data_IF_348286132733
#
_entry.id   IF_348286132733
#
_cell.length_a   1.000
_cell.length_b   1.000
_cell.length_c   1.000
_cell.angle_alpha   90.00
_cell.angle_beta   90.00
_cell.angle_gamma   90.00
#
_symmetry.space_group_name_H-M   'P 1'
#
loop_
_entity.id
_entity.type
_entity.pdbx_description
1 polymer ?
#
# COMPACT_ATOMS: atom_id res chain seq x y z
N UNK A 1 -47.54 -42.10 -36.42
CA UNK A 1 -47.21 -40.57 -36.16
C UNK A 1 -46.56 -40.64 -34.72
N UNK A 2 -45.66 -39.92 -34.75
CA UNK A 2 -44.37 -39.74 -34.04
C UNK A 2 -44.73 -39.17 -31.99
N UNK A 3 -44.52 -40.13 -31.26
CA UNK A 3 -44.13 -40.13 -29.91
C UNK A 3 -44.00 -38.83 -29.20
N UNK A 4 -44.26 -38.32 -28.34
CA UNK A 4 -44.01 -36.67 -27.41
C UNK A 4 -43.81 -37.32 -26.22
N UNK A 5 -42.71 -38.01 -25.43
CA UNK A 5 -42.90 -37.77 -23.86
C UNK A 5 -42.64 -36.30 -23.57
N UNK A 6 -42.68 -36.11 -22.05
CA UNK A 6 -42.54 -34.90 -21.93
C UNK A 6 -41.10 -34.92 -21.26
N UNK A 7 -40.41 -33.87 -21.07
CA UNK A 7 -39.03 -34.11 -20.86
C UNK A 7 -38.74 -33.94 -19.31
N UNK A 8 -38.01 -34.49 -18.53
CA UNK A 8 -37.69 -34.36 -17.66
C UNK A 8 -36.74 -33.79 -16.84
N UNK A 9 -37.11 -31.97 -16.27
CA UNK A 9 -36.78 -31.22 -15.61
C UNK A 9 -35.29 -31.50 -14.37
N UNK A 10 -34.38 -31.92 -15.12
CA UNK A 10 -32.63 -31.93 -13.99
C UNK A 10 -32.66 -30.85 -13.70
N UNK A 11 -33.37 -30.11 -12.90
CA UNK A 11 -32.12 -29.49 -12.08
C UNK A 11 -30.84 -30.07 -11.50
N UNK A 12 -29.78 -29.38 -12.55
CA UNK A 12 -28.40 -29.05 -11.99
C UNK A 12 -27.87 -28.57 -10.73
N UNK A 13 -27.86 -28.93 -9.32
CA UNK A 13 -27.67 -27.74 -8.09
C UNK A 13 -25.98 -27.92 -8.62
N UNK A 14 -25.81 -26.18 -9.67
CA UNK A 14 -24.65 -25.99 -9.32
C UNK A 14 -24.09 -25.63 -8.00
N UNK A 15 -23.29 -26.34 -7.60
CA UNK A 15 -22.71 -25.94 -5.95
C UNK A 15 -21.86 -24.62 -6.64
N UNK A 16 -21.45 -23.90 -7.01
CA UNK A 16 -20.63 -22.79 -6.80
C UNK A 16 -20.03 -22.78 -5.64
N UNK A 17 -18.91 -24.13 -5.38
CA UNK A 17 -18.17 -23.56 -4.37
C UNK A 17 -17.07 -22.65 -4.85
N UNK A 18 -17.51 -21.69 -4.15
CA UNK A 18 -16.54 -20.75 -4.59
C UNK A 18 -16.25 -20.29 -2.89
N UNK A 19 -14.54 -20.72 -3.09
CA UNK A 19 -14.01 -20.56 -1.50
C UNK A 19 -14.08 -18.59 -1.77
N UNK A 20 -14.94 -18.32 -0.80
CA UNK A 20 -14.71 -16.53 -0.94
C UNK A 20 -13.32 -16.29 -0.43
N UNK A 21 -12.88 -15.10 -0.80
CA UNK A 21 -11.86 -14.26 -0.12
C UNK A 21 -11.56 -13.98 1.47
N UNK A 22 -13.04 -14.22 2.19
CA UNK A 22 -13.05 -14.18 3.71
C UNK A 22 -12.86 -14.56 4.43
N UNK A 23 -11.55 -15.76 4.09
CA UNK A 23 -11.10 -16.84 5.41
C UNK A 23 -9.61 -16.75 5.16
N UNK A 24 -8.89 -16.32 4.53
CA UNK A 24 -7.31 -16.94 4.18
C UNK A 24 -6.86 -15.53 5.03
N UNK A 25 -6.35 -16.30 6.65
CA UNK A 25 -5.56 -15.30 7.32
C UNK A 25 -4.00 -15.94 7.45
N UNK A 26 -2.97 -14.64 7.31
CA UNK A 26 -2.14 -15.31 7.31
C UNK A 26 -1.23 -15.11 8.55
N UNK A 27 -0.37 -15.84 9.70
CA UNK A 27 0.39 -15.66 10.65
C UNK A 27 1.66 -15.14 10.28
N UNK A 28 2.28 -14.48 11.14
CA UNK A 28 3.40 -14.28 11.09
C UNK A 28 4.21 -14.85 12.45
N UNK A 29 5.15 -15.69 12.04
CA UNK A 29 5.88 -17.18 13.32
C UNK A 29 7.36 -16.70 13.57
N UNK A 30 7.83 -16.61 14.92
CA UNK A 30 9.27 -16.61 15.16
C UNK A 30 9.52 -15.32 14.49
N UNK A 31 9.33 -13.93 14.12
CA UNK A 31 9.84 -12.65 13.57
C UNK A 31 11.13 -12.27 14.61
N UNK A 32 12.30 -12.61 13.87
CA UNK A 32 13.39 -12.20 14.38
C UNK A 32 13.80 -10.83 13.50
N UNK A 33 14.49 -9.86 14.38
CA UNK A 33 15.49 -9.04 13.36
C UNK A 33 16.96 -8.83 14.36
N UNK A 34 18.03 -9.05 13.59
CA UNK A 34 19.27 -9.34 13.95
C UNK A 34 20.23 -8.45 13.58
N UNK A 35 20.50 -7.27 14.39
CA UNK A 35 20.89 -5.87 13.71
C UNK A 35 22.99 -5.80 14.15
N UNK A 36 23.89 -5.33 12.72
CA UNK A 36 24.83 -5.42 13.52
C UNK A 36 25.25 -3.80 13.22
N UNK A 37 25.63 -3.28 14.11
CA UNK A 37 25.96 -1.64 14.25
C UNK A 37 27.11 -1.67 13.88
N UNK A 38 28.39 -2.06 13.38
CA UNK A 38 29.51 -1.78 13.02
C UNK A 38 29.42 -1.97 11.80
N UNK A 39 28.77 -3.04 11.16
CA UNK A 39 28.22 -2.92 9.43
C UNK A 39 26.90 -1.98 9.02
N UNK A 40 26.09 -1.41 9.73
CA UNK A 40 24.89 -0.94 10.24
C UNK A 40 24.26 -1.69 8.75
N UNK A 41 23.52 -3.30 9.36
CA UNK A 41 23.28 -4.39 8.62
C UNK A 41 22.14 -5.07 9.38
N UNK A 42 20.97 -5.51 8.96
CA UNK A 42 19.96 -5.90 9.48
C UNK A 42 19.69 -7.44 8.88
N UNK A 43 19.64 -8.67 9.69
CA UNK A 43 18.87 -10.09 9.36
C UNK A 43 17.55 -10.19 9.24
N UNK A 44 16.86 -10.58 8.74
CA UNK A 44 15.16 -10.58 9.11
C UNK A 44 14.99 -11.90 8.71
N UNK A 45 14.58 -12.43 10.50
CA UNK A 45 14.10 -14.14 9.75
C UNK A 45 12.29 -14.27 10.17
N UNK A 46 11.32 -15.39 9.81
CA UNK A 46 10.26 -15.48 10.13
C UNK A 46 9.97 -16.54 9.44
N UNK A 47 8.67 -17.10 10.00
CA UNK A 47 7.78 -17.76 8.85
C UNK A 47 6.22 -17.48 8.60
N UNK A 48 5.61 -17.41 7.58
CA UNK A 48 4.67 -17.45 6.98
C UNK A 48 3.94 -18.31 7.02
N UNK A 49 2.63 -18.45 7.86
CA UNK A 49 1.80 -19.44 7.94
C UNK A 49 0.45 -19.32 7.08
N UNK A 50 0.25 -19.92 6.06
CA UNK A 50 -1.14 -19.79 4.99
C UNK A 50 -1.51 -21.07 5.43
N UNK A 51 -2.78 -20.48 6.09
CA UNK A 51 -4.16 -21.82 6.25
C UNK A 51 -3.52 -22.91 7.64
N UNK A 52 -4.37 -24.20 7.78
CA UNK A 52 -3.55 -25.03 8.40
C UNK A 52 -2.79 -25.66 7.97
N UNK A 53 -1.24 -25.48 7.91
CA UNK A 53 0.30 -26.52 7.40
C UNK A 53 0.75 -26.15 6.68
N UNK A 54 0.34 -24.96 6.06
CA UNK A 54 1.50 -24.60 5.00
C UNK A 54 2.30 -23.40 5.87
N UNK A 55 3.66 -23.70 6.05
CA UNK A 55 4.95 -22.50 6.70
C UNK A 55 5.58 -22.76 6.05
N UNK A 56 5.94 -21.07 5.47
CA UNK A 56 6.74 -20.81 4.49
C UNK A 56 7.94 -19.94 5.45
N UNK A 57 9.71 -20.33 5.26
CA UNK A 57 10.54 -19.44 5.77
C UNK A 57 10.82 -18.47 4.74
N UNK A 58 11.03 -17.54 5.48
CA UNK A 58 11.46 -16.17 4.93
C UNK A 58 12.71 -15.72 5.73
N UNK A 59 13.64 -15.35 4.95
CA UNK A 59 14.91 -14.92 5.78
C UNK A 59 15.67 -13.59 4.29
N UNK A 60 16.28 -12.40 5.07
CA UNK A 60 16.62 -11.82 4.05
C UNK A 60 17.66 -10.62 4.93
N UNK A 61 18.69 -9.72 3.94
CA UNK A 61 19.76 -8.83 4.44
C UNK A 61 19.59 -7.79 4.22
N UNK A 62 19.82 -6.77 4.49
CA UNK A 62 19.54 -5.17 4.35
C UNK A 62 20.94 -4.82 5.30
N UNK A 63 21.23 -3.48 4.53
CA UNK A 63 22.65 -3.02 4.53
C UNK A 63 21.78 -1.53 4.48
N UNK A 64 22.40 -0.73 5.39
CA UNK A 64 22.92 1.12 5.24
C UNK A 64 23.31 1.41 3.88
N UNK A 65 23.24 1.45 3.38
CA UNK A 65 24.30 2.72 2.74
C UNK A 65 24.84 4.07 2.65
N UNK A 66 24.33 4.90 3.98
CA UNK A 66 24.50 5.86 4.85
C UNK A 66 24.14 5.81 6.17
N UNK A 67 24.90 5.07 6.57
CA UNK A 67 25.01 4.46 8.02
C UNK A 67 24.76 5.32 9.33
N UNK A 68 25.45 6.98 8.86
CA UNK A 68 26.04 7.94 10.01
C UNK A 68 24.13 8.70 9.72
N UNK A 69 23.62 8.61 8.85
CA UNK A 69 22.57 9.25 8.12
C UNK A 69 21.52 8.56 8.99
N UNK A 70 21.16 7.11 8.01
CA UNK A 70 19.89 6.30 8.63
C UNK A 70 20.47 4.96 8.86
N UNK A 71 21.22 4.24 10.29
CA UNK A 71 21.18 3.16 10.20
C UNK A 71 19.86 2.09 9.65
N UNK A 72 20.64 0.57 9.36
CA UNK A 72 19.90 -0.60 9.63
C UNK A 72 18.27 -1.04 9.71
N UNK A 73 18.55 -0.80 11.23
CA UNK A 73 17.37 -0.91 12.12
C UNK A 73 16.58 0.55 11.92
N UNK A 74 16.23 1.46 11.50
CA UNK A 74 15.64 2.10 10.66
C UNK A 74 15.68 2.40 9.19
N UNK A 75 15.58 1.59 8.70
CA UNK A 75 15.59 1.23 7.24
C UNK A 75 14.29 1.14 6.75
N UNK A 76 13.70 2.14 5.99
CA UNK A 76 12.25 1.49 5.15
C UNK A 76 12.66 0.72 3.65
N UNK A 77 12.16 -0.11 3.32
CA UNK A 77 12.66 -1.05 2.01
C UNK A 77 11.18 -1.74 1.31
N UNK A 78 11.05 -1.99 0.14
CA UNK A 78 10.38 -2.42 -0.30
C UNK A 78 10.35 -3.53 -1.75
N UNK A 79 9.67 -4.61 -1.95
CA UNK A 79 10.12 -5.29 -2.74
C UNK A 79 11.45 -6.43 -2.77
N UNK A 80 11.86 -6.71 -0.88
CA UNK A 80 12.71 -7.52 -0.81
C UNK A 80 12.10 -9.04 -0.74
N UNK A 81 13.09 -9.80 -1.19
CA UNK A 81 12.38 -11.56 -1.58
C UNK A 81 13.17 -12.34 -0.69
N UNK A 82 12.14 -12.72 -0.16
CA UNK A 82 12.74 -13.95 0.80
C UNK A 82 13.83 -15.05 -0.07
N UNK A 83 14.70 -14.97 0.73
CA UNK A 83 16.16 -15.77 0.02
C UNK A 83 15.75 -16.73 -0.04
N UNK A 84 15.02 -17.96 0.92
CA UNK A 84 14.70 -18.94 0.68
C UNK A 84 13.16 -19.18 0.01
N UNK A 85 12.61 -18.35 -0.57
CA UNK A 85 11.50 -17.97 -1.54
C UNK A 85 11.82 -17.05 -2.56
N UNK A 86 10.81 -16.90 -3.46
CA UNK A 86 10.69 -16.09 -4.39
C UNK A 86 9.02 -15.96 -4.25
N UNK A 87 8.32 -16.11 -3.70
CA UNK A 87 6.96 -16.42 -3.40
C UNK A 87 6.38 -14.85 -2.62
N UNK A 88 7.02 -14.41 -2.12
CA UNK A 88 7.21 -13.11 -1.09
C UNK A 88 7.96 -12.23 -1.76
N UNK A 89 6.87 -10.37 -1.37
CA UNK A 89 7.95 -9.71 -1.48
C UNK A 89 7.83 -9.43 -0.41
N UNK A 90 8.63 -8.87 0.41
CA UNK A 90 8.77 -8.10 1.40
C UNK A 90 8.49 -6.80 1.67
N UNK A 91 8.18 -5.88 2.66
CA UNK A 91 7.75 -4.35 2.56
C UNK A 91 8.26 -4.14 4.12
N UNK A 92 8.59 -3.06 4.31
CA UNK A 92 9.06 -2.26 5.62
C UNK A 92 9.03 -1.02 5.82
N UNK A 93 7.73 -0.56 6.45
CA UNK A 93 7.72 1.16 6.85
C UNK A 93 8.43 0.71 8.46
N UNK A 94 8.22 2.40 8.53
CA UNK A 94 8.47 3.02 10.25
C UNK A 94 7.59 3.75 10.90
N UNK A 95 6.51 2.98 11.54
CA UNK A 95 5.27 3.99 12.29
C UNK A 95 5.88 4.76 13.64
N UNK A 96 5.44 5.77 13.55
CA UNK A 96 5.69 5.99 15.40
C UNK A 96 6.65 6.65 15.30
N UNK A 97 6.87 7.34 14.98
CA UNK A 97 8.86 7.82 15.21
C UNK A 97 10.12 6.65 15.21
N UNK A 98 9.56 5.79 14.26
CA UNK A 98 10.31 4.64 14.57
C UNK A 98 10.02 3.48 15.45
N UNK A 99 9.33 3.87 16.27
CA UNK A 99 8.75 2.95 17.28
C UNK A 99 7.99 1.82 17.09
N UNK A 100 7.54 1.80 16.06
CA UNK A 100 6.91 0.55 15.22
C UNK A 100 6.76 0.04 13.92
N UNK A 101 7.11 -0.88 13.90
CA UNK A 101 7.62 -1.72 12.38
C UNK A 101 6.26 -2.25 12.03
N UNK A 102 6.16 -1.78 10.21
CA UNK A 102 4.81 -2.12 9.87
C UNK A 102 5.20 -3.10 8.20
N UNK A 103 4.94 -4.68 8.61
CA UNK A 103 5.60 -5.56 7.55
C UNK A 103 4.42 -5.75 6.85
N UNK A 104 4.63 -5.06 5.37
CA UNK A 104 3.31 -5.89 4.61
C UNK A 104 4.50 -7.16 3.61
N UNK A 105 3.89 -8.23 3.52
CA UNK A 105 3.57 -9.85 2.94
C UNK A 105 3.01 -9.15 1.93
N UNK A 106 3.84 -9.35 0.53
CA UNK A 106 2.65 -9.21 -1.19
C UNK A 106 3.38 -10.77 -1.47
N UNK A 107 1.88 -11.35 -1.74
CA UNK A 107 2.19 -12.69 -2.83
C UNK A 107 1.98 -12.12 -4.24
N UNK A 108 2.27 -12.11 -5.18
CA UNK A 108 2.51 -10.96 -6.16
C UNK A 108 1.69 -12.30 -7.13
N UNK A 109 2.04 -13.77 -7.16
CA UNK A 109 1.42 -13.93 -8.35
C UNK A 109 -0.19 -14.50 -8.06
N UNK A 110 -0.69 -14.43 -6.53
CA UNK A 110 -2.10 -14.45 -6.24
C UNK A 110 -2.46 -12.94 -6.42
N UNK A 111 -1.97 -11.81 -6.26
CA UNK A 111 -2.15 -10.24 -6.55
C UNK A 111 -2.91 -10.40 -4.81
N UNK A 112 -2.48 -10.84 -3.87
CA UNK A 112 -2.84 -10.65 -2.46
C UNK A 112 -1.55 -10.81 -1.54
N UNK A 113 -1.82 -10.00 -0.32
CA UNK A 113 -1.31 -8.88 0.57
C UNK A 113 -1.55 -9.43 2.36
N UNK A 114 -0.62 -9.37 3.07
CA UNK A 114 -0.88 -9.32 4.52
C UNK A 114 0.05 -8.19 5.28
N UNK A 115 -0.77 -7.46 6.58
CA UNK A 115 -0.01 -6.45 7.56
C UNK A 115 0.20 -7.00 8.89
N UNK A 116 1.61 -6.94 9.16
CA UNK A 116 2.14 -6.99 10.48
C UNK A 116 2.47 -5.75 11.14
N UNK A 117 2.39 -5.53 12.61
CA UNK A 117 2.38 -4.41 12.91
C UNK A 117 3.32 -4.72 14.52
N UNK A 118 5.05 -4.73 14.53
CA UNK A 118 5.67 -4.96 16.03
C UNK A 118 6.17 -3.85 16.18
N UNK A 119 6.33 -3.72 17.56
CA UNK A 119 6.81 -2.73 18.50
C UNK A 119 8.59 -2.90 17.68
N UNK A 120 9.17 -1.86 17.82
CA UNK A 120 10.42 -1.92 17.32
C UNK A 120 11.59 -2.51 18.77
N UNK A 121 10.81 -2.40 19.67
CA UNK A 121 11.92 -3.09 21.55
C UNK A 121 11.43 -4.47 20.97
N UNK A 122 10.49 -5.15 20.48
CA UNK A 122 10.28 -6.58 20.13
C UNK A 122 10.87 -7.31 19.38
N UNK A 123 11.38 -6.66 18.50
CA UNK A 123 11.85 -6.94 17.55
C UNK A 123 13.91 -7.59 17.68
N UNK A 124 13.92 -5.80 18.22
CA UNK A 124 15.35 -5.50 18.28
C UNK A 124 16.60 -6.49 19.17
N UNK A 125 15.87 -7.59 20.15
CA UNK A 125 16.17 -7.90 21.55
C UNK A 125 16.91 -9.54 20.79
N UNK A 126 16.89 -10.04 19.29
CA UNK A 126 17.07 -11.24 19.06
C UNK A 126 16.47 -12.14 19.49
N UNK A 127 15.20 -11.93 20.52
CA UNK A 127 14.16 -12.77 20.77
C UNK A 127 12.90 -12.70 19.83
N UNK A 128 12.35 -13.99 19.88
CA UNK A 128 11.49 -14.30 19.19
C UNK A 128 9.71 -13.10 19.17
N UNK A 129 9.51 -12.53 18.36
CA UNK A 129 8.16 -11.32 18.47
C UNK A 129 7.18 -12.76 18.14
N UNK A 130 6.22 -12.17 19.26
CA UNK A 130 5.40 -12.71 19.21
C UNK A 130 4.01 -12.61 18.26
N UNK A 131 3.63 -14.02 17.96
CA UNK A 131 2.52 -14.52 16.97
C UNK A 131 1.87 -13.49 16.53
N UNK A 132 1.93 -13.10 15.21
CA UNK A 132 0.61 -11.48 14.56
C UNK A 132 -0.55 -12.74 13.63
N UNK A 133 -1.41 -12.65 13.59
CA UNK A 133 -2.30 -12.92 12.57
C UNK A 133 -2.82 -11.77 11.83
N UNK A 134 -2.97 -11.75 10.58
CA UNK A 134 -3.74 -10.67 9.68
C UNK A 134 -4.74 -11.19 8.88
N UNK A 135 -5.51 -10.58 8.84
CA UNK A 135 -6.48 -11.12 7.59
C UNK A 135 -5.41 -10.65 6.06
N UNK A 136 -5.98 -11.45 4.95
CA UNK A 136 -5.33 -11.11 3.78
C UNK A 136 -6.06 -10.05 2.57
N UNK A 137 -5.52 -9.22 1.96
CA UNK A 137 -6.25 -8.60 0.80
C UNK A 137 -5.50 -8.88 0.16
N UNK A 138 -6.59 -8.74 -1.26
CA UNK A 138 -6.07 -8.59 -2.40
C UNK A 138 -5.40 -7.14 -2.85
N UNK A 139 -4.53 -7.21 -3.46
CA UNK A 139 -3.86 -6.67 -4.29
C UNK A 139 -4.66 -5.76 -5.39
N UNK A 140 -5.34 -6.41 -5.74
CA UNK A 140 -6.79 -5.77 -6.79
C UNK A 140 -7.95 -6.49 -6.31
N UNK A 141 -8.62 -5.51 -5.77
CA UNK A 141 -10.19 -5.54 -6.14
C UNK A 141 -10.50 -6.29 -6.47
N UNK A 142 -12.10 -7.47 -6.11
CA UNK A 142 -12.67 -8.14 -7.19
C UNK A 142 -13.35 -6.90 -7.94
N UNK A 143 -13.57 -7.52 -8.81
CA UNK A 143 -14.46 -6.77 -9.78
C UNK A 143 -15.88 -6.56 -10.10
N UNK A 144 -16.46 -7.09 -8.82
CA UNK A 144 -18.15 -6.93 -8.51
C UNK A 144 -18.54 -6.17 -8.00
N UNK A 145 -19.38 -5.36 -8.13
CA UNK A 145 -19.95 -4.27 -7.06
C UNK A 145 -21.13 -4.55 -6.26
N UNK A 146 -20.59 -5.16 -5.79
CA UNK A 146 -21.64 -5.80 -4.37
C UNK A 146 -21.21 -6.10 -3.42
N UNK A 147 -19.87 -5.72 -3.07
CA UNK A 147 -18.83 -5.01 -2.01
C UNK A 147 -19.01 -4.29 -1.21
N UNK A 148 -18.93 -4.26 -0.53
CA UNK A 148 -18.93 -2.58 0.76
C UNK A 148 -18.19 -2.07 0.33
N UNK A 149 -17.02 -2.30 -0.48
CA UNK A 149 -15.57 -1.59 -0.37
C UNK A 149 -15.97 -0.30 -2.16
N UNK A 150 -17.24 -0.73 -2.89
CA UNK A 150 -17.62 0.01 -3.96
C UNK A 150 -18.74 1.16 -3.54
N UNK A 151 -19.60 1.02 -1.98
CA UNK A 151 -20.40 1.69 -2.05
C UNK A 151 -20.32 3.21 -1.24
N UNK A 152 -19.30 3.37 -0.91
CA UNK A 152 -18.26 4.88 -0.89
C UNK A 152 -18.05 5.22 -2.46
N UNK A 153 -17.79 4.30 -3.27
CA UNK A 153 -17.36 4.87 -4.82
C UNK A 153 -18.23 5.60 -6.13
N UNK A 154 -19.62 6.30 -5.56
CA UNK A 154 -20.06 7.17 -6.34
C UNK A 154 -20.31 8.42 -6.58
N UNK A 155 -18.92 7.75 -7.67
CA UNK A 155 -18.71 9.62 -8.64
C UNK A 155 -19.39 9.29 -10.14
N UNK A 156 -19.97 10.20 -10.18
CA UNK A 156 -20.79 10.75 -11.21
C UNK A 156 -20.82 9.45 -12.56
N UNK A 157 -21.61 9.06 -13.57
CA UNK A 157 -22.09 8.28 -14.76
C UNK A 157 -21.50 8.91 -15.82
N UNK A 158 -21.21 9.84 -16.42
CA UNK A 158 -20.92 10.58 -17.45
C UNK A 158 -20.28 9.89 -18.72
N UNK A 159 -20.24 9.88 -20.00
CA UNK A 159 -19.74 9.14 -20.97
C UNK A 159 -19.07 10.40 -21.66
N UNK A 160 -17.66 10.16 -21.28
CA UNK A 160 -16.88 10.40 -22.56
C UNK A 160 -15.67 9.74 -21.84
N UNK A 161 -14.75 8.30 -22.55
CA UNK A 161 -13.37 7.89 -22.11
C UNK A 161 -12.49 8.56 -22.55
N UNK A 162 -11.72 9.58 -21.35
CA UNK A 162 -10.58 10.30 -21.76
C UNK A 162 -9.69 8.99 -20.68
N UNK A 163 -9.53 7.59 -21.26
CA UNK A 163 -8.80 6.69 -20.80
C UNK A 163 -7.73 5.97 -20.83
N UNK A 164 -7.39 6.25 -19.30
CA UNK A 164 -5.87 5.61 -19.42
C UNK A 164 -5.51 5.51 -17.78
N UNK A 165 -5.39 6.77 -17.28
CA UNK A 165 -5.12 7.39 -16.03
C UNK A 165 -6.26 7.17 -14.92
N UNK A 166 -7.52 7.04 -15.37
CA UNK A 166 -9.07 6.60 -14.73
C UNK A 166 -8.65 4.94 -14.16
N UNK A 167 -8.04 4.50 -14.80
CA UNK A 167 -7.69 2.66 -14.26
C UNK A 167 -6.24 2.75 -13.16
N UNK A 168 -5.82 4.01 -12.89
CA UNK A 168 -4.43 4.17 -12.10
C UNK A 168 -4.72 3.76 -10.37
N UNK A 169 -4.35 2.68 -9.56
CA UNK A 169 -4.82 2.27 -8.87
C UNK A 169 -3.69 2.38 -7.61
N UNK A 170 -4.04 3.36 -6.50
CA UNK A 170 -2.98 3.46 -5.22
C UNK A 170 -3.81 1.88 -4.23
N UNK A 171 -2.47 1.70 -3.88
CA UNK A 171 -2.24 0.47 -2.70
C UNK A 171 -1.40 1.01 -1.57
N UNK A 172 -1.86 1.02 -0.21
CA UNK A 172 -1.46 1.31 0.86
C UNK A 172 -1.08 2.68 0.79
N UNK A 173 -1.80 3.71 0.52
CA UNK A 173 -1.89 5.38 0.86
C UNK A 173 -1.34 5.45 2.12
N UNK A 174 0.08 5.76 2.90
CA UNK A 174 0.57 5.74 3.94
C UNK A 174 0.58 7.47 3.73
N UNK A 175 0.22 8.43 5.12
CA UNK A 175 0.76 9.57 5.03
C UNK A 175 1.23 9.54 6.86
N UNK A 176 2.25 9.65 7.27
CA UNK A 176 3.02 10.11 8.31
C UNK A 176 3.64 11.33 8.39
N UNK A 177 3.35 11.89 9.95
CA UNK A 177 3.31 13.24 9.92
C UNK A 177 4.21 13.13 11.53
N UNK A 178 5.62 13.76 11.50
CA UNK A 178 6.60 13.61 12.45
C UNK A 178 6.76 14.82 13.03
N UNK A 179 7.09 15.22 14.36
CA UNK A 179 7.93 16.27 14.76
C UNK A 179 9.52 16.33 15.55
N UNK A 180 10.24 16.13 13.89
CA UNK A 180 11.16 15.79 14.08
C UNK A 180 12.30 17.30 14.67
N UNK A 181 12.16 17.52 15.81
CA UNK A 181 13.65 18.71 16.35
C UNK A 181 12.77 19.82 15.68
N UNK A 182 11.67 20.28 15.73
CA UNK A 182 11.31 21.58 15.37
C UNK A 182 11.30 22.10 14.05
N UNK A 183 10.96 21.20 13.51
CA UNK A 183 11.17 20.34 11.78
C UNK A 183 9.70 19.59 12.01
N UNK A 184 8.39 19.68 11.10
CA UNK A 184 7.43 19.26 10.77
C UNK A 184 7.68 18.36 9.39
N UNK A 185 7.47 17.10 9.36
CA UNK A 185 7.89 16.27 8.49
C UNK A 185 6.78 15.21 7.69
N UNK A 186 6.74 15.31 6.68
CA UNK A 186 5.80 14.56 5.90
C UNK A 186 6.22 13.42 5.24
N UNK A 187 6.11 12.37 5.89
CA UNK A 187 6.66 11.05 4.67
C UNK A 187 5.26 10.01 4.00
N UNK A 188 5.12 10.29 3.01
CA UNK A 188 3.89 9.65 2.38
C UNK A 188 4.53 8.33 1.16
N UNK A 189 4.13 7.29 1.32
CA UNK A 189 4.51 6.35 0.59
C UNK A 189 3.10 5.66 -0.12
N UNK A 190 3.04 5.40 -1.05
CA UNK A 190 2.37 4.69 -1.47
C UNK A 190 3.18 3.40 -3.19
N UNK A 191 2.21 2.65 -3.12
CA UNK A 191 1.96 1.77 -4.58
C UNK A 191 1.54 2.39 -5.54
N UNK A 192 1.64 2.26 -6.39
CA UNK A 192 0.70 3.13 -7.58
C UNK A 192 0.97 1.71 -8.51
N UNK A 193 -0.59 1.42 -9.67
CA UNK A 193 -0.84 0.43 -10.58
C UNK A 193 -1.06 1.26 -11.73
N UNK A 194 0.17 1.81 -12.79
CA UNK A 194 -0.29 2.26 -13.77
C UNK A 194 -0.47 1.46 -15.23
N UNK A 195 -1.54 1.33 -15.70
CA UNK A 195 -1.54 -0.08 -17.18
C UNK A 195 0.22 -0.20 -17.67
N UNK A 196 0.10 1.19 -18.16
CA UNK A 196 1.27 1.21 -19.86
C UNK A 196 2.58 1.43 -18.59
N UNK A 197 2.54 1.21 -17.25
CA UNK A 197 4.26 1.43 -16.51
C UNK A 197 4.29 0.25 -15.39
N UNK A 198 3.54 -0.45 -15.21
CA UNK A 198 3.56 -1.61 -14.39
C UNK A 198 3.16 -1.10 -12.18
N UNK A 199 3.37 -1.85 -12.06
CA UNK A 199 3.47 -1.36 -10.35
C UNK A 199 4.69 -0.95 -10.55
N UNK A 200 4.56 0.23 -9.05
CA UNK A 200 5.69 1.22 -9.01
C UNK A 200 5.51 1.80 -7.75
N UNK A 201 6.27 1.70 -6.93
CA UNK A 201 6.27 3.14 -5.47
C UNK A 201 6.83 3.94 -5.63
N UNK A 202 5.67 5.44 -5.16
CA UNK A 202 5.99 6.38 -4.66
C UNK A 202 6.41 6.90 -3.62
N UNK A 203 7.42 7.40 -2.95
CA UNK A 203 7.46 7.80 -1.94
C UNK A 203 8.12 9.87 -1.80
N UNK A 204 7.22 10.09 -0.84
CA UNK A 204 7.59 11.63 -0.80
C UNK A 204 7.97 12.05 0.52
N UNK A 205 8.73 12.59 0.66
CA UNK A 205 9.83 13.07 2.45
C UNK A 205 9.73 14.65 2.34
N UNK A 206 8.79 15.68 3.14
CA UNK A 206 8.60 17.01 3.22
C UNK A 206 9.40 17.26 4.23
N UNK A 207 10.18 18.44 4.50
CA UNK A 207 10.14 18.74 5.76
C UNK A 207 9.68 20.33 5.65
N UNK A 208 8.62 20.58 7.07
CA UNK A 208 8.19 22.19 6.49
C UNK A 208 9.44 22.70 7.77
N UNK A 209 9.41 24.23 7.96
CA UNK A 209 9.82 24.94 8.78
C UNK A 209 9.11 25.43 10.29
N UNK A 210 9.88 25.18 11.09
CA UNK A 210 9.23 25.70 12.10
C UNK A 210 7.68 27.06 12.34
N UNK A 211 6.51 26.32 12.83
CA UNK A 211 5.34 26.79 12.50
C UNK A 211 4.24 26.68 11.34
N UNK A 212 4.41 25.68 11.00
CA UNK A 212 4.09 25.07 9.67
C UNK A 212 3.55 23.71 10.02
N UNK A 213 2.32 23.24 10.01
CA UNK A 213 1.83 22.37 10.06
C UNK A 213 1.50 21.07 9.01
N UNK A 214 2.22 20.16 9.21
CA UNK A 214 2.16 19.19 7.95
C UNK A 214 1.24 18.28 7.75
N UNK A 215 0.44 18.39 8.57
CA UNK A 215 -1.23 18.23 8.60
C UNK A 215 -2.03 19.01 7.92
N UNK A 216 -2.11 20.15 7.23
CA UNK A 216 -2.82 21.47 7.14
C UNK A 216 -1.99 21.66 5.66
N UNK A 217 -0.75 21.07 5.49
CA UNK A 217 -0.29 22.26 4.18
C UNK A 217 -0.35 21.35 3.02
N UNK A 218 -0.64 21.90 2.38
CA UNK A 218 -0.91 21.68 0.33
C UNK A 218 0.69 21.50 0.11
N UNK A 219 1.02 20.67 -0.81
CA UNK A 219 2.19 20.82 -2.01
C UNK A 219 2.07 20.42 -3.08
N UNK A 220 2.95 20.57 -4.06
CA UNK A 220 2.59 20.25 -5.52
C UNK A 220 3.47 19.94 -6.44
N UNK A 221 3.68 19.19 -7.30
CA UNK A 221 4.49 18.84 -8.55
C UNK A 221 6.05 18.25 -7.48
N UNK A 222 5.67 17.32 -6.28
CA UNK A 222 6.87 16.87 -5.65
C UNK A 222 7.19 15.40 -6.43
N UNK A 223 8.50 15.38 -6.96
CA UNK A 223 8.83 14.13 -7.15
C UNK A 223 8.67 13.09 -6.38
N UNK A 224 8.57 11.84 -6.82
CA UNK A 224 9.08 10.63 -6.14
C UNK A 224 10.10 10.51 -5.81
N UNK A 225 10.60 9.68 -4.30
CA UNK A 225 12.30 9.86 -4.44
C UNK A 225 12.71 8.19 -5.41
N UNK A 226 11.90 7.94 -5.52
CA UNK A 226 12.51 6.65 -6.09
C UNK A 226 11.70 6.35 -7.13
N UNK A 227 11.14 6.88 -8.07
CA UNK A 227 10.83 7.08 -9.50
C UNK A 227 10.74 8.24 -10.19
N UNK A 228 10.17 8.42 -11.83
CA UNK A 228 10.12 9.61 -12.54
C UNK A 228 8.67 10.75 -12.47
N UNK A 229 7.80 9.88 -11.67
CA UNK A 229 6.47 10.37 -11.18
C UNK A 229 6.54 11.61 -10.20
N UNK A 230 5.34 12.50 -10.30
CA UNK A 230 4.88 13.48 -9.57
C UNK A 230 3.76 13.18 -8.54
N UNK A 231 3.86 14.26 -7.60
CA UNK A 231 2.62 14.00 -6.82
C UNK A 231 2.37 15.26 -6.35
N UNK A 232 0.81 15.56 -5.97
CA UNK A 232 0.80 16.85 -5.63
C UNK A 232 -0.70 16.02 -4.26
N UNK A 233 -0.65 17.34 -3.41
CA UNK A 233 -1.34 16.92 -2.30
C UNK A 233 -1.96 18.53 -2.03
N UNK A 234 -3.46 18.60 -2.27
CA UNK A 234 -4.31 19.62 -1.55
C UNK A 234 -5.40 19.11 -0.65
N UNK A 235 -5.31 20.07 0.63
CA UNK A 235 -6.21 20.12 1.90
C UNK A 235 -6.89 21.20 2.19
N UNK A 236 -8.15 20.78 2.52
CA UNK A 236 -9.18 21.45 2.28
C UNK A 236 -9.38 21.39 4.81
N UNK A 237 -9.39 21.90 4.86
CA UNK A 237 -9.24 22.49 6.29
C UNK A 237 -10.67 22.85 6.69
N UNK A 238 -11.99 22.82 6.17
CA UNK A 238 -13.37 23.10 6.63
C UNK A 238 -13.63 21.43 6.60
N UNK A 239 -12.91 20.97 6.17
CA UNK A 239 -13.67 19.40 6.22
C UNK A 239 -13.33 18.08 6.63
N UNK A 240 -11.36 18.77 6.89
CA UNK A 240 -10.59 17.62 6.91
C UNK A 240 -10.27 16.71 5.85
N UNK A 241 -10.38 17.03 4.75
CA UNK A 241 -10.47 16.43 3.36
C UNK A 241 -8.62 16.85 2.98
N UNK A 242 -8.45 15.87 1.96
CA UNK A 242 -7.74 16.13 1.08
C UNK A 242 -7.56 15.13 -0.51
N UNK A 243 -6.86 15.98 -1.03
CA UNK A 243 -6.69 15.13 -2.83
C UNK A 243 -5.35 15.57 -2.90
N UNK A 244 -4.67 13.84 -3.63
CA UNK A 244 -3.54 13.78 -3.96
C UNK A 244 -4.04 13.55 -5.23
N UNK A 245 -2.86 14.49 -6.00
CA UNK A 245 -2.76 14.47 -7.63
C UNK A 245 -1.29 13.38 -8.32
N UNK A 246 -1.24 12.19 -8.54
CA UNK A 246 -0.58 11.81 -9.14
C UNK A 246 -0.61 11.81 -10.30
N UNK A 247 1.21 12.01 -11.34
CA UNK A 247 1.37 12.76 -12.40
C UNK A 247 2.63 12.25 -12.89
N UNK A 248 2.08 11.26 -14.40
CA UNK A 248 3.42 10.16 -14.79
C UNK A 248 4.73 11.62 -15.58
N UNK A 249 5.31 10.79 -15.64
CA UNK A 249 7.06 11.32 -16.04
C UNK A 249 6.89 12.06 -16.97
N UNK A 250 6.17 11.95 -17.91
CA UNK A 250 6.33 12.92 -19.28
C UNK A 250 5.07 14.58 -18.90
N UNK A 251 4.56 14.11 -17.74
CA UNK A 251 3.91 15.27 -17.18
C UNK A 251 2.45 15.40 -18.14
N UNK A 252 2.25 14.76 -18.65
CA UNK A 252 0.95 15.39 -20.25
C UNK A 252 -0.62 14.52 -19.21
N UNK A 253 -0.22 13.95 -17.99
CA UNK A 253 -1.94 13.03 -17.28
C UNK A 253 -1.46 12.92 -16.13
N UNK A 254 -2.38 13.14 -15.59
CA UNK A 254 -2.41 12.73 -14.18
C UNK A 254 -3.82 12.11 -13.05
N UNK A 255 -3.84 11.63 -12.53
CA UNK A 255 -5.33 11.11 -11.64
C UNK A 255 -5.20 11.30 -10.18
N UNK A 256 -6.55 11.63 -9.48
CA UNK A 256 -7.13 12.59 -8.24
C UNK A 256 -7.32 11.20 -7.23
N UNK A 257 -7.12 10.98 -6.14
CA UNK A 257 -7.34 10.54 -4.88
C UNK A 257 -7.78 10.99 -4.21
N UNK A 258 -8.94 10.90 -3.27
CA UNK A 258 -9.46 11.91 -1.88
C UNK A 258 -9.89 11.35 -1.26
N UNK A 259 -9.52 11.92 0.36
CA UNK A 259 -10.42 11.60 1.69
C UNK A 259 -10.67 12.34 2.45
N UNK A 260 -11.86 11.71 3.31
CA UNK A 260 -11.81 12.49 4.05
C UNK A 260 -11.40 12.35 5.60
N UNK A 261 -11.42 12.79 6.79
CA UNK A 261 -10.95 13.03 7.96
C UNK A 261 -9.84 12.75 8.19
N UNK A 262 -8.80 12.98 6.84
CA UNK A 262 -7.13 13.13 6.73
C UNK A 262 -6.31 12.86 8.26
N UNK A 263 -6.46 13.87 8.66
CA UNK A 263 -6.01 14.20 10.13
C UNK A 263 -6.58 13.54 11.05
N UNK A 264 -7.76 12.58 11.51
CA UNK A 264 -8.17 11.74 12.27
C UNK A 264 -7.89 9.94 11.93
N UNK A 265 -7.48 9.99 11.23
CA UNK A 265 -6.55 8.79 10.15
C UNK A 265 -5.23 8.72 11.32
N UNK A 266 -4.52 7.17 11.75
CA UNK A 266 -3.50 6.97 11.93
C UNK A 266 -2.33 7.46 11.29
N UNK A 267 -2.00 6.53 10.20
CA UNK A 267 -1.35 7.03 9.37
C UNK A 267 -1.67 6.58 7.65
N UNK A 268 -2.10 5.22 7.72
CA UNK A 268 -3.33 4.48 5.97
C UNK A 268 -4.11 5.55 6.20
N UNK A 269 -4.47 5.76 4.78
CA UNK A 269 -5.02 6.91 4.13
C UNK A 269 -7.06 5.87 3.79
N UNK A 270 -6.45 4.32 3.40
CA UNK A 270 -7.04 3.67 2.72
C UNK A 270 -7.58 3.85 1.24
N UNK A 271 -7.83 2.62 0.27
CA UNK A 271 -7.59 2.64 -1.19
C UNK A 271 -9.02 3.97 -0.79
N UNK A 272 -8.70 5.21 -2.03
CA UNK A 272 -9.90 6.31 -2.18
C UNK A 272 -9.12 6.31 -3.50
N UNK A 273 -10.11 6.45 -4.49
CA UNK A 273 -10.58 7.02 -5.92
C UNK A 273 -9.66 5.81 -6.98
N UNK A 274 -9.22 6.06 -7.82
CA UNK A 274 -8.72 7.56 -9.13
C UNK A 274 -10.40 8.09 -8.74
N UNK A 275 -10.48 9.15 -8.70
CA UNK A 275 -11.52 9.85 -9.35
C UNK A 275 -11.95 10.51 -10.61
N UNK A 276 -12.44 11.20 -11.14
CA UNK A 276 -11.99 11.78 -12.88
C UNK A 276 -10.75 11.91 -13.10
N UNK A 277 -10.44 11.59 -14.15
CA UNK A 277 -9.31 11.47 -14.67
C UNK A 277 -8.95 13.06 -16.11
N UNK A 278 -8.01 13.81 -15.87
CA UNK A 278 -8.58 14.38 -16.72
C UNK A 278 -7.00 14.96 -17.57
N UNK A 279 -7.12 15.48 -18.75
CA UNK A 279 -5.85 15.92 -19.45
C UNK A 279 -5.20 17.08 -18.47
N UNK A 280 -3.92 17.13 -18.44
CA UNK A 280 -3.48 18.24 -18.04
C UNK A 280 -3.52 19.55 -19.45
N UNK A 281 -3.94 20.69 -19.68
CA UNK A 281 -4.28 21.80 -19.84
C UNK A 281 -2.75 22.25 -20.13
N UNK A 282 -1.87 23.14 -21.25
CA UNK A 282 -0.68 23.86 -21.46
C UNK A 282 -0.83 24.58 -20.61
N UNK A 283 0.39 25.67 -19.79
CA UNK A 283 0.76 26.21 -19.27
C UNK A 283 0.32 27.41 -19.53
N UNK A 284 -0.05 27.63 -21.27
CA UNK A 284 -0.35 28.62 -22.18
C UNK A 284 -1.93 29.17 -22.25
N UNK A 285 -2.23 28.02 -21.99
CA UNK A 285 -4.30 28.30 -21.65
C UNK A 285 -4.66 28.99 -20.63
N UNK A 286 -3.43 29.45 -19.65
CA UNK A 286 -4.50 29.79 -18.56
C UNK A 286 -4.19 31.65 -18.30
#
# INVERSE_FOLDING_TARGET
MVSRLPLTLLLFSLVSCGLSLDQKKWTLLNFERKCDHKTSSCDYSFFISEDEGNIFPCNFHVVSMLPDIVPASNLTFSGIRCSNSSKYDINVDLTDGARVIVMSIVKPEKGILAYFKYPHDEINKGDDAKPQTSDVYPLVPPESDEDPWFKSRKGNTGEDPLAYAARWKLFSPIRRIRDDVGKNVLNMAFMLLAEDHGDMICNVHLTYPKGKNAQTHSFFHEKCTNNDWYVSWGYDEDKDSAVMTVINPKGDRHAWFGWDDVNKRDEQLGSNGPGKTEARKPEDDL
#
